data_IF_886411800641
#
_entry.id   IF_886411800641
#
_cell.length_a   1.000
_cell.length_b   1.000
_cell.length_c   1.000
_cell.angle_alpha   90.00
_cell.angle_beta   90.00
_cell.angle_gamma   90.00
#
_symmetry.space_group_name_H-M   'P 1'
#
loop_
_entity.id
_entity.type
_entity.pdbx_description
1 polymer ?
#
# COMPACT_ATOMS: atom_id res chain seq x y z
N UNK A 1 1.41 5.20 18.92
CA UNK A 1 1.32 5.01 17.48
C UNK A 1 2.00 4.67 16.13
N UNK A 2 3.12 5.32 16.41
CA UNK A 2 3.90 4.83 15.22
C UNK A 2 4.49 3.50 15.67
N UNK A 3 4.66 3.01 16.99
CA UNK A 3 5.42 1.61 17.37
C UNK A 3 4.46 0.44 16.65
N UNK A 4 3.08 0.90 17.34
CA UNK A 4 1.96 0.30 16.80
C UNK A 4 1.36 -0.39 15.43
N UNK A 5 1.89 1.18 14.56
CA UNK A 5 1.69 0.61 13.36
C UNK A 5 2.63 -0.36 12.44
N UNK A 6 4.12 -0.02 13.35
CA UNK A 6 4.98 -1.05 12.88
C UNK A 6 4.94 -2.35 13.28
N UNK A 7 4.53 -2.84 14.44
CA UNK A 7 4.84 -4.00 14.63
C UNK A 7 2.99 -4.83 13.88
N UNK A 8 2.06 -3.78 13.67
CA UNK A 8 0.70 -4.19 12.56
C UNK A 8 1.27 -4.62 11.14
N UNK A 9 2.31 -4.02 11.15
CA UNK A 9 2.93 -4.33 9.54
C UNK A 9 3.91 -5.21 9.42
N UNK A 10 4.91 -5.48 10.12
CA UNK A 10 5.98 -6.64 10.71
C UNK A 10 4.82 -7.82 10.91
N UNK A 11 3.93 -7.81 11.30
CA UNK A 11 2.66 -8.76 11.65
C UNK A 11 1.72 -9.44 10.14
N UNK A 12 1.59 -8.27 9.60
CA UNK A 12 1.06 -8.31 8.18
C UNK A 12 2.00 -9.09 6.89
N UNK A 13 3.15 -8.83 7.27
CA UNK A 13 4.26 -9.22 6.54
C UNK A 13 4.45 -10.82 6.63
N UNK A 14 4.13 -11.21 7.58
CA UNK A 14 3.97 -12.80 7.90
C UNK A 14 3.07 -13.05 6.80
N UNK A 15 3.45 -14.13 6.29
CA UNK A 15 2.51 -15.15 5.10
C UNK A 15 1.15 -15.76 6.22
N UNK A 16 2.05 -16.61 7.09
CA UNK A 16 1.51 -17.50 8.01
C UNK A 16 0.40 -16.44 8.60
N UNK A 17 -0.14 -15.09 8.72
CA UNK A 17 -0.98 -14.33 9.15
C UNK A 17 -2.14 -14.35 8.19
N UNK A 18 -1.40 -14.17 6.99
CA UNK A 18 -2.43 -14.09 5.85
C UNK A 18 -4.13 -13.83 6.05
N UNK A 19 -4.46 -15.58 6.02
CA UNK A 19 -5.30 -16.02 6.31
C UNK A 19 -6.67 -14.59 7.25
N UNK A 20 -5.97 -14.57 9.03
CA UNK A 20 -6.31 -14.16 9.46
C UNK A 20 -6.77 -12.41 9.18
N UNK A 21 -5.58 -11.48 8.50
CA UNK A 21 -5.63 -10.65 7.78
C UNK A 21 -6.73 -10.21 7.06
N UNK A 22 -6.89 -11.37 6.14
CA UNK A 22 -8.10 -11.37 5.33
C UNK A 22 -9.22 -11.47 5.73
N UNK A 23 -9.33 -12.26 6.72
CA UNK A 23 -10.53 -12.65 7.70
C UNK A 23 -11.33 -11.32 8.67
N UNK A 24 -10.04 -10.09 9.02
CA UNK A 24 -10.22 -9.41 9.94
C UNK A 24 -10.77 -7.75 8.81
N UNK A 25 -10.10 -7.88 7.65
CA UNK A 25 -10.28 -6.77 6.27
C UNK A 25 -11.52 -6.83 5.65
N UNK A 26 -12.22 -8.22 5.72
CA UNK A 26 -13.26 -8.68 5.64
C UNK A 26 -14.38 -8.62 6.06
N UNK A 27 -14.86 -8.08 7.25
CA UNK A 27 -15.45 -7.41 8.28
C UNK A 27 -16.55 -6.29 7.71
N UNK A 28 -17.37 -6.02 8.28
CA UNK A 28 -18.63 -5.12 7.71
C UNK A 28 -18.25 -3.63 8.36
N UNK A 29 -17.48 -3.70 9.35
CA UNK A 29 -16.83 -2.32 10.06
C UNK A 29 -15.39 -1.99 9.24
N UNK A 30 -15.13 -2.62 8.12
CA UNK A 30 -13.53 -2.69 7.61
C UNK A 30 -14.21 -2.79 6.08
N UNK A 31 -13.70 -3.30 4.34
CA UNK A 31 -13.84 -3.32 3.92
C UNK A 31 -15.04 -3.80 3.18
N UNK A 32 -16.33 -4.03 4.13
CA UNK A 32 -17.25 -5.08 3.68
C UNK A 32 -17.17 -5.72 2.56
N UNK A 33 -15.91 -6.35 1.81
CA UNK A 33 -15.94 -7.23 0.92
C UNK A 33 -15.41 -8.62 0.91
N UNK A 34 -16.25 -9.80 -0.26
CA UNK A 34 -15.87 -11.21 0.07
C UNK A 34 -14.31 -11.25 -0.27
N UNK A 35 -13.85 -12.38 0.79
CA UNK A 35 -12.31 -12.98 0.49
C UNK A 35 -11.89 -12.67 -0.87
N UNK A 36 -12.47 -13.34 -1.47
CA UNK A 36 -11.79 -13.67 -3.02
C UNK A 36 -11.61 -11.80 -3.74
N UNK A 37 -12.10 -11.20 -2.97
CA UNK A 37 -11.55 -9.64 -3.50
C UNK A 37 -10.56 -8.98 -2.85
N UNK A 38 -9.77 -9.92 -1.80
CA UNK A 38 -9.14 -9.39 -0.76
C UNK A 38 -7.72 -9.78 -0.77
N UNK A 39 -7.98 -11.43 -1.01
CA UNK A 39 -6.88 -12.57 -1.02
C UNK A 39 -5.65 -12.32 -2.45
N UNK A 40 -6.05 -11.75 -3.49
CA UNK A 40 -5.08 -11.56 -4.46
C UNK A 40 -4.04 -10.79 -3.79
N UNK A 41 -4.32 -9.30 -3.19
CA UNK A 41 -3.47 -8.33 -2.80
C UNK A 41 -2.36 -8.92 -1.69
N UNK A 42 -2.92 -9.59 -1.18
CA UNK A 42 -2.12 -10.41 -0.20
C UNK A 42 -1.41 -11.56 0.19
N UNK A 43 -1.86 -12.02 -1.35
CA UNK A 43 -0.86 -13.40 -1.41
C UNK A 43 -0.29 -12.77 -2.85
N UNK A 44 -0.40 -12.36 -3.35
CA UNK A 44 0.26 -11.72 -5.17
C UNK A 44 -0.48 -12.06 -5.63
N UNK A 45 -1.05 -13.30 -5.72
CA UNK A 45 -1.72 -14.14 -6.74
C UNK A 45 -2.74 -13.43 -7.58
N UNK A 46 -2.25 -12.76 -8.78
CA UNK A 46 -3.07 -11.30 -9.74
C UNK A 46 -3.31 -12.16 -11.16
N UNK A 47 -4.55 -11.68 -11.35
CA UNK A 47 -5.16 -12.26 -12.44
C UNK A 47 -4.91 -11.12 -13.31
N UNK A 48 -4.08 -11.03 -14.29
CA UNK A 48 -3.72 -10.29 -15.43
C UNK A 48 -4.58 -9.99 -16.23
N UNK A 49 -5.36 -11.07 -16.79
CA UNK A 49 -5.89 -10.76 -17.73
C UNK A 49 -7.29 -11.72 -18.12
N UNK A 50 -8.57 -11.34 -18.28
CA UNK A 50 -9.99 -11.82 -18.19
C UNK A 50 -9.82 -13.44 -18.68
N UNK A 51 -9.88 -14.83 -17.90
CA UNK A 51 -10.22 -15.92 -18.67
C UNK A 51 -8.46 -16.66 -18.14
N UNK A 52 -7.45 -16.12 -17.64
CA UNK A 52 -6.44 -16.72 -17.27
C UNK A 52 -6.01 -16.95 -16.06
N UNK A 53 -5.71 -18.35 -15.75
CA UNK A 53 -5.04 -18.30 -14.44
C UNK A 53 -3.70 -17.17 -13.97
N UNK A 54 -4.26 -17.30 -12.01
CA UNK A 54 -3.30 -15.99 -11.68
C UNK A 54 -2.15 -16.37 -11.53
N UNK A 55 -1.41 -15.12 -11.82
CA UNK A 55 0.50 -14.98 -11.88
C UNK A 55 0.66 -14.89 -10.30
N UNK A 56 1.69 -15.05 -9.87
CA UNK A 56 2.70 -14.71 -8.81
C UNK A 56 3.20 -13.53 -9.34
N UNK A 57 2.67 -12.67 -9.00
CA UNK A 57 3.27 -11.02 -8.59
C UNK A 57 4.31 -10.86 -7.26
N UNK A 58 5.27 -10.69 -7.71
CA UNK A 58 6.88 -10.65 -6.74
C UNK A 58 6.43 -9.04 -5.86
N UNK A 59 6.31 -8.43 -4.90
CA UNK A 59 6.49 -7.50 -4.35
C UNK A 59 5.13 -6.74 -4.83
N UNK A 60 4.04 -7.12 -5.09
CA UNK A 60 2.68 -6.40 -4.88
C UNK A 60 2.39 -5.62 -4.46
N UNK A 61 2.23 -5.90 -2.53
CA UNK A 61 2.03 -5.47 -1.58
C UNK A 61 3.56 -6.24 -0.34
N UNK A 62 3.86 -4.95 -0.14
CA UNK A 62 5.46 -5.31 0.73
C UNK A 62 4.65 -4.10 2.23
N UNK A 63 3.81 -5.06 3.37
CA UNK A 63 3.93 -4.57 4.36
C UNK A 63 4.87 -4.05 5.38
N UNK A 64 6.29 -5.00 5.42
CA UNK A 64 7.30 -5.01 6.12
C UNK A 64 8.83 -5.60 5.32
N UNK A 65 9.58 -4.47 5.97
CA UNK A 65 11.46 -5.24 5.24
C UNK A 65 10.99 -4.18 4.01
N UNK A 66 12.59 -4.11 3.49
CA UNK A 66 12.89 -3.27 3.01
C UNK A 66 12.83 -1.92 3.01
N UNK A 67 12.76 -1.21 4.27
CA UNK A 67 12.27 0.03 4.45
C UNK A 67 11.03 0.59 4.07
N UNK A 68 10.28 -0.45 3.87
CA UNK A 68 9.01 -0.25 3.07
C UNK A 68 7.92 0.61 3.80
N UNK A 69 7.91 0.86 5.13
CA UNK A 69 7.12 1.70 6.17
C UNK A 69 8.29 3.23 6.57
N UNK A 70 9.52 3.45 5.75
CA UNK A 70 10.39 4.78 6.42
C UNK A 70 9.68 6.24 4.81
N UNK A 71 9.49 6.76 5.57
CA UNK A 71 8.86 8.08 5.29
C UNK A 71 9.99 8.40 3.66
N UNK A 72 10.54 8.29 3.02
CA UNK A 72 11.51 8.35 2.45
C UNK A 72 11.40 9.99 1.76
N UNK A 73 11.97 11.08 2.15
CA UNK A 73 12.12 12.58 1.47
C UNK A 73 12.34 12.69 0.14
N UNK A 74 12.79 11.97 -0.41
CA UNK A 74 12.84 11.77 -2.11
C UNK A 74 11.42 11.24 -2.69
N UNK A 75 10.65 10.26 -1.72
CA UNK A 75 9.71 9.30 -2.51
C UNK A 75 8.53 10.60 -2.15
N UNK A 76 8.52 11.48 -1.12
CA UNK A 76 7.63 12.33 -0.73
C UNK A 76 7.85 13.43 -1.86
N UNK A 77 8.70 14.20 -1.80
CA UNK A 77 8.68 15.21 -3.29
C UNK A 77 8.46 14.67 -4.55
N UNK A 78 9.22 12.97 -5.23
CA UNK A 78 8.26 12.67 -6.64
C UNK A 78 6.87 12.93 -6.29
N UNK A 79 6.17 12.54 -5.40
CA UNK A 79 4.40 12.04 -5.19
C UNK A 79 3.78 13.70 -5.72
N UNK A 80 4.71 14.08 -5.07
CA UNK A 80 3.63 15.86 -4.86
C UNK A 80 4.09 16.36 -5.94
N UNK A 81 5.56 15.90 -6.73
CA UNK A 81 5.57 16.32 -8.13
C UNK A 81 4.63 15.65 -9.17
N UNK A 82 4.35 15.08 -9.58
CA UNK A 82 3.44 14.20 -10.00
C UNK A 82 2.24 15.21 -9.64
N UNK A 83 1.22 15.02 -8.69
CA UNK A 83 0.51 16.22 -8.36
C UNK A 83 0.27 17.46 -9.12
N UNK A 84 1.70 17.96 -8.88
CA UNK A 84 1.58 19.23 -9.86
C UNK A 84 1.12 18.89 -11.12
N UNK A 85 1.50 18.16 -11.74
CA UNK A 85 1.48 17.85 -13.00
C UNK A 85 0.24 17.55 -13.25
N UNK A 86 -0.43 16.88 -12.81
CA UNK A 86 -1.62 16.83 -12.79
C UNK A 86 -2.73 18.02 -12.88
N UNK A 87 -2.18 19.09 -11.61
CA UNK A 87 -2.82 20.45 -11.23
C UNK A 87 -3.38 21.36 -12.41
N UNK A 88 -4.73 21.99 -12.05
CA UNK A 88 -4.39 22.90 -13.55
C UNK A 88 -3.93 24.18 -13.21
N UNK A 89 -3.33 24.31 -11.50
CA UNK A 89 -2.77 25.67 -11.08
C UNK A 89 -1.80 25.76 -11.20
N UNK A 90 -0.65 26.84 -11.32
CA UNK A 90 0.45 26.91 -11.10
C UNK A 90 0.87 26.87 -9.83
N UNK A 91 1.29 26.13 -8.96
CA UNK A 91 2.31 25.58 -8.09
C UNK A 91 3.82 26.09 -7.78
N UNK A 92 4.11 27.23 -8.29
CA UNK A 92 5.52 27.81 -7.68
C UNK A 92 6.30 27.31 -6.22
N UNK A 93 5.50 27.41 -5.31
CA UNK A 93 6.15 26.88 -4.31
C UNK A 93 6.33 25.50 -3.34
N UNK A 94 6.01 24.54 -4.82
CA UNK A 94 5.87 22.94 -4.39
C UNK A 94 6.78 22.74 -3.46
N UNK A 95 8.12 22.74 -3.70
CA UNK A 95 9.41 22.26 -3.14
C UNK A 95 9.38 22.23 -1.81
N UNK A 96 8.91 23.83 -0.78
CA UNK A 96 8.30 23.52 0.27
C UNK A 96 7.22 23.33 1.25
N UNK A 97 6.10 23.02 0.34
CA UNK A 97 5.21 22.57 0.37
C UNK A 97 5.48 21.04 0.81
N UNK A 98 6.40 20.21 -0.10
CA UNK A 98 6.84 18.88 0.26
C UNK A 98 7.36 18.70 1.46
N UNK A 99 8.44 19.68 1.65
CA UNK A 99 9.18 19.77 2.41
C UNK A 99 8.78 20.03 3.99
N UNK A 100 7.87 20.58 4.13
CA UNK A 100 6.75 21.21 5.25
C UNK A 100 6.57 19.75 5.94
N UNK A 101 5.75 18.29 5.30
CA UNK A 101 5.08 17.05 5.29
C UNK A 101 5.88 16.38 5.95
N UNK A 102 7.07 16.47 6.02
CA UNK A 102 8.22 15.10 6.87
C UNK A 102 9.47 15.95 7.39
#
# INVERSE_FOLDING_TARGET
>A
MIRAIYKAAKWLGQSENTPLAAEILARSHHLALPDHAIDPALTGLIITKIGEAPKQTDRFMTFYGGAANFPWRSQGRWIARQLVQLAPQDHSDFDSIAQACF
#
